data_IF_518442327541
#
_entry.id   IF_518442327541
#
_cell.length_a   1.000
_cell.length_b   1.000
_cell.length_c   1.000
_cell.angle_alpha   90.00
_cell.angle_beta   90.00
_cell.angle_gamma   90.00
#
_symmetry.space_group_name_H-M   'P 1'
#
loop_
_entity.id
_entity.type
_entity.pdbx_description
1 polymer ?
#
# COMPACT_ATOMS: atom_id res chain seq x y z
N UNK A 1 14.36 -69.27 -16.60
CA UNK A 1 13.40 -68.79 -15.25
C UNK A 1 13.34 -67.19 -16.12
N UNK A 2 12.08 -67.10 -16.49
CA UNK A 2 11.43 -65.62 -15.93
C UNK A 2 11.44 -64.38 -15.70
N UNK A 3 11.25 -63.65 -16.64
CA UNK A 3 10.92 -62.55 -16.62
C UNK A 3 10.56 -61.99 -15.44
N UNK A 4 10.33 -60.89 -14.38
CA UNK A 4 9.54 -60.06 -14.32
C UNK A 4 10.26 -58.70 -14.16
N UNK A 5 9.53 -57.51 -14.53
CA UNK A 5 10.16 -55.98 -14.53
C UNK A 5 8.88 -55.92 -13.26
N UNK A 6 9.49 -55.14 -12.05
CA UNK A 6 8.65 -54.70 -11.14
C UNK A 6 9.12 -52.68 -11.04
N UNK A 7 8.34 -52.50 -11.99
CA UNK A 7 8.08 -50.99 -11.56
C UNK A 7 7.19 -50.37 -10.19
N UNK A 8 8.50 -49.43 -9.72
CA UNK A 8 7.76 -48.76 -8.58
C UNK A 8 6.90 -47.56 -9.14
N UNK A 9 5.70 -47.76 -9.20
CA UNK A 9 4.94 -46.20 -9.08
C UNK A 9 5.01 -45.98 -7.82
N UNK A 10 5.36 -44.49 -8.20
CA UNK A 10 4.62 -43.23 -7.59
C UNK A 10 3.95 -43.26 -6.26
N UNK A 11 3.92 -42.87 -5.53
CA UNK A 11 2.97 -41.68 -5.01
C UNK A 11 3.77 -40.69 -3.66
N UNK A 12 3.35 -39.94 -3.87
CA UNK A 12 2.78 -38.92 -2.52
C UNK A 12 3.75 -38.03 -1.94
N UNK A 13 4.30 -36.89 -2.59
CA UNK A 13 3.70 -35.43 -1.87
C UNK A 13 3.44 -34.80 -3.70
N UNK A 14 1.92 -34.97 -3.00
CA UNK A 14 1.18 -33.65 -3.82
C UNK A 14 1.39 -32.27 -3.08
N UNK A 15 2.73 -31.81 -3.39
CA UNK A 15 2.40 -30.22 -2.58
C UNK A 15 1.60 -29.66 -4.23
N UNK A 16 0.32 -29.67 -4.43
CA UNK A 16 -0.51 -28.42 -4.86
C UNK A 16 0.49 -27.56 -4.74
N UNK A 17 1.47 -26.81 -5.60
CA UNK A 17 2.05 -25.47 -5.42
C UNK A 17 0.93 -25.16 -5.81
N UNK A 18 0.31 -23.86 -4.69
CA UNK A 18 -0.30 -22.88 -5.07
C UNK A 18 0.91 -21.95 -5.35
N UNK A 19 0.49 -21.83 -6.92
CA UNK A 19 1.48 -21.41 -7.94
C UNK A 19 1.17 -19.19 -7.23
N UNK A 20 1.33 -18.86 -5.82
CA UNK A 20 1.65 -17.68 -5.80
C UNK A 20 2.97 -16.95 -6.55
N UNK A 21 3.21 -17.59 -7.35
CA UNK A 21 4.43 -16.34 -8.30
C UNK A 21 3.73 -15.71 -9.30
N UNK A 22 2.18 -15.48 -9.22
CA UNK A 22 1.16 -14.52 -10.21
C UNK A 22 1.46 -13.16 -8.95
N UNK A 23 1.55 -13.71 -7.48
CA UNK A 23 0.76 -12.48 -6.56
C UNK A 23 1.76 -11.56 -6.62
N UNK A 24 3.21 -12.14 -6.92
CA UNK A 24 4.14 -10.72 -6.94
C UNK A 24 3.87 -9.91 -7.81
N UNK A 25 2.98 -9.91 -9.01
CA UNK A 25 2.68 -9.38 -10.16
C UNK A 25 2.14 -8.07 -10.14
N UNK A 26 1.16 -8.28 -8.62
CA UNK A 26 0.07 -7.63 -8.47
C UNK A 26 0.54 -6.98 -7.13
N UNK A 27 1.57 -7.27 -6.16
CA UNK A 27 2.08 -6.46 -5.08
C UNK A 27 2.59 -5.72 -5.49
N UNK A 28 2.38 -4.30 -4.86
CA UNK A 28 3.47 -2.81 -5.58
C UNK A 28 5.33 -3.38 -4.10
N UNK A 29 5.30 -2.18 -4.12
CA UNK A 29 7.04 -2.30 -3.16
C UNK A 29 6.26 -2.25 -2.07
N UNK A 30 5.39 -1.39 -1.81
CA UNK A 30 5.57 -1.10 -0.31
C UNK A 30 4.38 -2.70 0.05
N UNK A 31 3.49 -3.28 -0.40
CA UNK A 31 2.99 -4.57 0.03
C UNK A 31 1.72 -4.09 -0.40
N UNK A 32 1.11 -3.68 -1.12
CA UNK A 32 -0.07 -3.19 -1.43
C UNK A 32 -0.54 -3.69 -2.88
N UNK A 33 -1.97 -4.15 -2.60
CA UNK A 33 -2.65 -4.91 -4.08
C UNK A 33 -3.07 -3.77 -5.03
N UNK A 34 -2.10 -4.37 -6.29
CA UNK A 34 -2.19 -2.83 -7.10
C UNK A 34 -2.70 -3.78 -8.52
N UNK A 35 -3.73 -4.59 -8.12
CA UNK A 35 -4.01 -5.44 -9.36
C UNK A 35 -5.65 -4.93 -9.83
N UNK A 36 -5.99 -3.50 -8.61
CA UNK A 36 -7.07 -3.22 -8.87
C UNK A 36 -6.46 -1.45 -9.40
N UNK A 37 -7.34 -0.65 -9.56
CA UNK A 37 -7.19 0.97 -10.20
C UNK A 37 -7.23 1.78 -8.27
N UNK A 38 -8.43 0.75 -7.56
CA UNK A 38 -7.98 1.93 -6.06
C UNK A 38 -6.80 1.26 -5.46
N UNK A 39 -6.17 0.31 -5.24
CA UNK A 39 -4.73 -0.04 -5.16
C UNK A 39 -3.53 0.35 -5.74
N UNK A 40 -3.81 0.93 -6.88
CA UNK A 40 -3.02 1.38 -7.88
C UNK A 40 -2.78 3.23 -6.63
N UNK A 41 -3.88 3.70 -6.77
CA UNK A 41 -4.34 5.11 -6.08
C UNK A 41 -3.49 5.20 -4.65
N UNK A 42 -3.90 4.06 -3.82
CA UNK A 42 -3.23 3.96 -2.29
C UNK A 42 -1.54 4.08 -2.41
N UNK A 43 -1.08 2.68 -3.41
CA UNK A 43 -0.37 2.72 -3.71
C UNK A 43 0.88 3.96 -3.68
N UNK A 44 0.71 4.81 -4.55
CA UNK A 44 0.86 6.30 -5.18
C UNK A 44 1.01 6.79 -3.78
N UNK A 45 -0.39 6.83 -3.21
CA UNK A 45 -0.16 8.28 -2.23
C UNK A 45 0.55 7.46 -0.83
N UNK A 46 0.61 6.05 -0.44
CA UNK A 46 1.27 5.64 0.20
C UNK A 46 2.67 5.93 -0.09
N UNK A 47 3.18 5.47 -0.81
CA UNK A 47 4.77 5.93 -1.43
C UNK A 47 5.08 7.44 -1.30
N UNK A 48 4.09 8.39 -1.56
CA UNK A 48 4.22 9.62 -0.94
C UNK A 48 4.39 10.22 0.45
N UNK A 49 3.39 9.72 1.21
CA UNK A 49 3.48 9.40 2.62
C UNK A 49 4.83 9.14 3.57
N UNK A 50 5.33 7.79 2.63
CA UNK A 50 6.46 7.16 2.85
C UNK A 50 7.28 7.94 2.90
N UNK A 51 7.95 8.71 2.22
CA UNK A 51 9.03 9.95 1.46
C UNK A 51 8.76 11.12 2.33
N UNK A 52 7.91 11.68 2.30
CA UNK A 52 7.50 12.74 2.71
C UNK A 52 6.95 13.20 3.89
N UNK A 53 6.43 11.92 4.98
CA UNK A 53 5.78 12.18 6.43
C UNK A 53 6.51 10.88 7.39
N UNK A 54 7.06 9.92 6.64
CA UNK A 54 6.88 8.56 7.69
C UNK A 54 8.84 8.65 7.79
N UNK A 55 9.51 8.89 6.73
CA UNK A 55 11.05 9.28 6.92
C UNK A 55 11.34 9.70 7.74
N UNK A 56 10.69 10.79 8.53
CA UNK A 56 10.89 11.77 9.61
C UNK A 56 10.14 11.37 10.30
N UNK A 57 9.20 10.84 10.52
CA UNK A 57 8.46 11.12 11.34
C UNK A 57 8.17 9.68 12.36
N UNK A 58 9.18 9.15 12.41
CA UNK A 58 9.87 7.27 13.47
C UNK A 58 8.86 7.62 14.42
N UNK A 59 8.45 6.61 15.04
CA UNK A 59 7.42 6.48 16.42
C UNK A 59 6.32 7.55 16.12
N UNK A 60 6.11 8.14 15.92
CA UNK A 60 4.45 8.94 15.45
C UNK A 60 3.79 8.13 14.82
N UNK A 61 4.62 7.65 13.02
CA UNK A 61 3.60 7.19 12.19
C UNK A 61 3.88 6.23 12.37
N UNK A 62 4.65 5.28 12.80
CA UNK A 62 5.09 3.77 12.53
C UNK A 62 4.01 2.95 12.66
N UNK A 63 2.53 3.24 12.81
CA UNK A 63 1.25 2.45 12.57
C UNK A 63 0.92 2.85 11.14
N UNK A 64 1.20 3.28 10.54
CA UNK A 64 0.83 3.72 9.10
C UNK A 64 1.66 3.18 8.14
N UNK A 65 2.67 2.24 8.52
CA UNK A 65 3.57 1.20 7.79
C UNK A 65 2.64 0.16 7.73
N UNK A 66 1.78 -0.56 8.36
CA UNK A 66 0.39 -1.34 8.65
C UNK A 66 -0.46 -1.25 7.82
N UNK A 67 -0.98 0.72 7.40
CA UNK A 67 -1.99 0.87 6.70
C UNK A 67 -1.97 0.04 4.90
N UNK A 68 -2.04 -0.62 4.80
CA UNK A 68 -1.80 -1.32 3.45
C UNK A 68 -3.62 -1.37 2.49
N UNK A 69 -4.10 -1.01 3.09
CA UNK A 69 -5.75 -1.00 2.75
C UNK A 69 -6.06 0.39 2.82
N UNK A 70 -7.30 1.08 1.94
CA UNK A 70 -8.27 2.03 2.36
C UNK A 70 -8.84 2.09 3.69
N UNK A 71 -9.62 0.74 4.05
CA UNK A 71 -10.12 0.45 5.23
C UNK A 71 -9.59 1.20 6.14
N UNK A 72 -7.64 0.59 5.94
CA UNK A 72 -7.22 0.75 7.34
C UNK A 72 -6.53 2.54 7.60
N UNK A 73 -7.07 3.16 6.96
CA UNK A 73 -6.58 4.46 6.65
C UNK A 73 -7.54 5.01 7.42
N UNK A 74 -8.95 4.79 6.56
CA UNK A 74 -10.68 5.16 7.29
C UNK A 74 -10.66 4.87 8.63
N UNK A 75 -10.23 3.30 9.27
CA UNK A 75 -10.84 3.47 10.55
C UNK A 75 -9.18 3.49 11.48
N UNK A 76 -8.35 4.12 10.84
CA UNK A 76 -7.77 4.78 11.70
C UNK A 76 -7.90 7.02 12.04
N UNK A 77 -9.01 6.89 11.22
CA UNK A 77 -9.67 8.43 11.23
C UNK A 77 -8.89 9.06 10.13
N UNK A 78 -7.55 8.78 9.58
CA UNK A 78 -6.75 9.94 8.85
C UNK A 78 -7.16 10.05 7.79
N UNK A 79 -8.35 9.35 6.89
CA UNK A 79 -8.85 9.79 5.74
C UNK A 79 -10.14 9.59 5.52
N UNK A 80 -10.91 10.29 5.11
CA UNK A 80 -12.99 10.32 4.80
C UNK A 80 -12.68 9.91 3.50
N UNK A 81 -13.66 9.08 2.92
CA UNK A 81 -13.50 8.79 1.61
C UNK A 81 -14.65 10.26 1.13
N UNK A 82 -14.10 10.63 0.04
CA UNK A 82 -14.43 11.82 -0.95
C UNK A 82 -14.14 12.84 -0.94
N UNK A 83 -13.34 13.13 0.25
CA UNK A 83 -13.25 14.51 1.20
C UNK A 83 -11.54 14.98 1.97
N UNK A 84 -11.37 15.74 1.25
CA UNK A 84 -9.61 15.82 1.30
C UNK A 84 -10.28 16.80 2.75
N UNK A 85 -11.21 17.83 3.27
CA UNK A 85 -11.28 18.98 4.21
C UNK A 85 -11.55 18.28 5.09
N UNK A 86 -12.06 16.54 5.40
CA UNK A 86 -12.31 16.12 6.74
C UNK A 86 -11.25 14.85 6.67
N UNK A 87 -10.18 14.54 5.95
CA UNK A 87 -8.86 13.98 6.05
C UNK A 87 -7.63 14.95 6.79
N UNK A 88 -7.43 14.26 7.98
CA UNK A 88 -6.28 14.59 8.49
C UNK A 88 -4.89 14.90 7.88
N UNK A 89 -4.39 13.62 7.37
CA UNK A 89 -3.36 13.37 6.55
C UNK A 89 -3.10 14.72 5.49
N UNK A 90 -4.26 15.31 4.95
CA UNK A 90 -4.47 16.27 3.57
C UNK A 90 -4.20 17.46 4.38
N UNK A 91 -5.01 17.90 5.25
CA UNK A 91 -5.01 18.96 6.05
C UNK A 91 -4.38 19.73 6.68
N UNK A 92 -3.22 18.60 7.12
CA UNK A 92 -1.72 19.17 7.90
C UNK A 92 -0.87 19.75 6.88
N UNK A 93 -1.06 19.33 5.31
CA UNK A 93 0.04 19.99 4.44
C UNK A 93 0.06 21.42 4.38
N UNK A 94 1.16 22.32 4.55
CA UNK A 94 1.75 23.92 4.28
C UNK A 94 0.63 24.34 3.25
N UNK A 95 0.82 22.92 2.26
CA UNK A 95 -0.33 23.86 0.92
C UNK A 95 -1.79 23.90 0.81
N UNK A 96 -2.55 23.52 1.91
CA UNK A 96 -3.58 23.64 2.52
C UNK A 96 -3.98 24.54 3.92
N UNK A 97 -2.68 25.01 4.12
CA UNK A 97 -3.18 25.77 5.79
C UNK A 97 -2.64 25.18 6.63
N UNK A 98 -2.07 24.12 6.48
CA UNK A 98 -1.32 23.45 7.78
C UNK A 98 0.23 23.61 8.42
N UNK A 99 0.78 23.08 8.39
CA UNK A 99 2.25 23.30 9.15
C UNK A 99 3.29 22.27 8.71
N UNK A 100 2.75 20.85 8.11
CA UNK A 100 3.17 20.20 7.39
C UNK A 100 4.26 20.18 6.52
N UNK A 101 5.36 19.89 5.75
CA UNK A 101 6.49 19.25 7.05
C UNK A 101 6.95 20.26 7.87
N UNK A 102 7.26 20.21 9.06
CA UNK A 102 7.69 21.68 9.92
C UNK A 102 9.41 21.91 9.60
N UNK A 103 9.47 23.26 9.61
CA UNK A 103 10.95 23.77 8.92
C UNK A 103 11.07 23.51 7.83
N UNK A 104 10.39 22.50 6.82
CA UNK A 104 11.03 22.20 5.60
C UNK A 104 9.84 22.78 4.59
N UNK A 105 10.74 22.54 2.90
CA UNK A 105 10.00 23.42 2.01
C UNK A 105 8.53 22.35 1.82
N UNK A 106 7.24 23.19 1.94
CA UNK A 106 6.24 22.08 0.93
C UNK A 106 6.28 20.68 0.53
N UNK A 107 5.48 19.99 0.47
CA UNK A 107 5.43 19.35 -0.26
C UNK A 107 5.42 19.47 -2.06
N UNK A 108 5.50 18.98 -3.30
CA UNK A 108 5.29 19.82 -4.16
C UNK A 108 3.64 19.30 -4.70
N UNK A 109 3.50 20.59 -5.79
CA UNK A 109 2.02 20.39 -6.35
C UNK A 109 1.74 18.89 -6.99
N UNK A 110 2.64 18.01 -7.64
CA UNK A 110 1.85 16.64 -8.02
C UNK A 110 1.90 15.49 -6.75
N UNK A 111 3.03 15.71 -5.41
CA UNK A 111 2.33 15.18 -4.57
C UNK A 111 1.61 15.13 -3.91
N UNK A 112 1.30 16.62 -3.86
CA UNK A 112 -0.09 16.66 -3.23
C UNK A 112 -0.97 16.19 -3.87
N UNK A 113 -1.24 16.83 -5.18
CA UNK A 113 -2.57 16.04 -6.44
C UNK A 113 -2.55 14.55 -5.88
N UNK A 114 -1.22 13.82 -5.61
CA UNK A 114 -1.83 12.08 -5.62
C UNK A 114 -2.39 11.90 -4.69
N UNK A 115 -2.06 12.90 -3.19
CA UNK A 115 -2.98 12.08 -2.25
C UNK A 115 -4.32 12.86 -2.09
N UNK A 116 -4.58 14.18 -3.41
CA UNK A 116 -6.13 14.66 -3.03
C UNK A 116 -6.39 13.41 -4.05
N UNK A 117 -6.13 13.21 -5.09
CA UNK A 117 -6.87 12.12 -6.12
C UNK A 117 -7.41 10.46 -5.46
N UNK A 118 -6.09 10.51 -4.64
CA UNK A 118 -6.41 9.26 -3.75
C UNK A 118 -7.31 8.90 -2.98
N UNK A 119 -7.79 10.55 -2.10
CA UNK A 119 -8.86 10.62 -1.39
C UNK A 119 -10.40 10.62 -1.73
N UNK A 120 -10.00 11.33 -2.74
CA UNK A 120 -11.08 11.79 -3.54
C UNK A 120 -11.87 10.81 -4.66
N UNK A 121 -10.66 9.61 -4.77
CA UNK A 121 -11.74 8.47 -5.13
C UNK A 121 -11.67 7.71 -4.56
N UNK A 122 -11.91 7.39 -3.12
CA UNK A 122 -12.01 6.60 -2.19
C UNK A 122 -13.81 6.32 -2.47
#
# INVERSE_FOLDING_TARGET
MKYIVVLMFLTGCGQSFNSNSGDEAYTAVNGIDTSTPAGQRLDAAYTVLKSECMSCHTGYHNSWNAYKTDIAWQNAGLISAGSTATSSVYMRLKNVGGDMPLLNPQISETKRQTLETWITNL
#
